data_IF_257207982280
#
_entry.id   IF_257207982280
#
_cell.length_a   1.000
_cell.length_b   1.000
_cell.length_c   1.000
_cell.angle_alpha   90.00
_cell.angle_beta   90.00
_cell.angle_gamma   90.00
#
_symmetry.space_group_name_H-M   'P 1'
#
loop_
_entity.id
_entity.type
_entity.pdbx_description
1 polymer ?
#
# COMPACT_ATOMS: atom_id res chain seq x y z
N UNK A 1 -9.72 -61.02 -23.63
CA UNK A 1 -8.48 -60.93 -22.27
C UNK A 1 -8.76 -59.10 -23.03
N UNK A 2 -9.22 -58.76 -23.75
CA UNK A 2 -9.46 -57.72 -24.38
C UNK A 2 -9.93 -56.16 -24.09
N UNK A 3 -10.78 -56.80 -22.78
CA UNK A 3 -11.61 -55.38 -21.95
C UNK A 3 -11.40 -54.90 -20.65
N UNK A 4 -10.03 -55.39 -19.87
CA UNK A 4 -9.86 -55.20 -19.14
C UNK A 4 -8.80 -54.20 -19.11
N UNK A 5 -8.09 -54.30 -20.19
CA UNK A 5 -6.56 -53.54 -20.23
C UNK A 5 -7.08 -51.74 -20.26
N UNK A 6 -8.59 -51.65 -21.06
CA UNK A 6 -9.00 -50.59 -20.97
C UNK A 6 -9.74 -50.01 -19.19
N UNK A 7 -9.49 -50.50 -18.60
CA UNK A 7 -9.79 -49.96 -16.92
C UNK A 7 -8.68 -49.52 -16.36
N UNK A 8 -7.56 -50.19 -16.58
CA UNK A 8 -6.35 -49.76 -16.14
C UNK A 8 -5.66 -48.72 -16.33
N UNK A 9 -5.89 -48.19 -17.63
CA UNK A 9 -5.51 -46.92 -18.54
C UNK A 9 -6.30 -45.61 -18.04
N UNK A 10 -7.45 -45.72 -17.33
CA UNK A 10 -7.90 -44.70 -17.02
C UNK A 10 -7.81 -44.19 -15.63
N UNK A 11 -7.12 -44.87 -14.96
CA UNK A 11 -6.89 -44.69 -13.58
C UNK A 11 -5.37 -43.54 -13.58
N UNK A 12 -4.86 -43.32 -14.44
CA UNK A 12 -3.82 -42.18 -14.20
C UNK A 12 -3.72 -41.12 -14.30
N UNK A 13 -5.68 -40.09 -14.64
CA UNK A 13 -5.57 -38.72 -14.54
C UNK A 13 -6.05 -38.32 -13.04
N UNK A 14 -5.63 -38.43 -12.27
CA UNK A 14 -5.59 -37.78 -11.16
C UNK A 14 -4.21 -37.42 -10.14
N UNK A 15 -3.44 -37.35 -10.84
CA UNK A 15 -2.25 -36.60 -10.59
C UNK A 15 -2.72 -34.78 -10.09
N UNK A 16 -3.74 -34.67 -9.27
CA UNK A 16 -3.95 -33.43 -8.83
C UNK A 16 -2.65 -32.54 -9.04
N UNK A 17 -2.31 -31.37 -9.80
CA UNK A 17 -1.14 -30.22 -9.94
C UNK A 17 -1.10 -29.44 -8.22
N UNK A 18 -0.64 -30.17 -7.50
CA UNK A 18 -0.52 -29.88 -6.27
C UNK A 18 1.12 -29.05 -6.96
N UNK A 19 1.49 -28.20 -7.77
CA UNK A 19 1.98 -27.21 -8.55
C UNK A 19 2.26 -26.29 -7.18
N UNK A 20 3.22 -26.26 -6.15
CA UNK A 20 3.78 -25.61 -5.53
C UNK A 20 3.46 -24.27 -5.92
N UNK A 21 3.11 -23.13 -5.93
CA UNK A 21 3.02 -21.81 -6.44
C UNK A 21 4.37 -21.17 -6.57
N UNK A 22 5.09 -20.94 -7.94
CA UNK A 22 6.46 -20.55 -8.03
C UNK A 22 6.28 -19.12 -8.00
N UNK A 23 7.49 -18.44 -7.24
CA UNK A 23 7.48 -16.89 -7.05
C UNK A 23 8.19 -16.40 -5.98
N UNK A 24 9.04 -15.78 -6.12
CA UNK A 24 10.13 -15.25 -5.06
C UNK A 24 9.34 -14.33 -3.62
N UNK A 25 7.76 -13.78 -4.20
CA UNK A 25 7.14 -13.26 -3.39
C UNK A 25 5.97 -14.65 -2.72
N UNK A 26 5.51 -15.14 -1.77
CA UNK A 26 4.46 -15.52 -1.10
C UNK A 26 3.55 -14.80 0.20
N UNK A 27 2.30 -14.46 -0.67
CA UNK A 27 0.70 -13.84 0.13
C UNK A 27 0.30 -14.83 1.16
N UNK A 28 0.49 -14.87 2.42
CA UNK A 28 -0.63 -16.16 2.97
C UNK A 28 -1.23 -15.66 4.15
N UNK A 29 -2.39 -16.36 4.67
CA UNK A 29 -3.00 -15.84 5.60
C UNK A 29 -4.22 -16.38 5.32
N UNK A 30 -5.32 -15.26 6.62
CA UNK A 30 -6.53 -16.29 6.81
C UNK A 30 -7.36 -14.99 6.93
N UNK A 31 -8.63 -15.32 6.18
CA UNK A 31 -9.85 -13.92 6.30
C UNK A 31 -10.78 -14.87 6.59
N UNK A 32 -11.08 -14.50 8.09
CA UNK A 32 -12.20 -14.78 8.69
C UNK A 32 -13.41 -14.86 8.72
N UNK A 33 -14.05 -15.67 8.66
CA UNK A 33 -15.74 -15.45 8.02
C UNK A 33 -15.58 -15.70 6.69
N UNK A 34 -14.98 -16.11 5.64
CA UNK A 34 -14.82 -16.00 4.21
C UNK A 34 -15.32 -17.30 3.78
N UNK A 35 -16.51 -17.62 3.63
CA UNK A 35 -17.31 -19.38 3.50
C UNK A 35 -16.87 -19.91 2.18
N UNK A 36 -17.01 -18.45 1.02
CA UNK A 36 -17.09 -18.49 -0.73
C UNK A 36 -16.77 -17.23 -0.96
N UNK A 37 -15.96 -17.34 -1.82
CA UNK A 37 -15.29 -16.42 -3.05
C UNK A 37 -14.00 -16.33 -3.07
N UNK A 38 -13.65 -15.21 -4.19
CA UNK A 38 -12.48 -15.70 -4.99
C UNK A 38 -11.40 -14.41 -4.18
N UNK A 39 -10.29 -14.69 -3.71
CA UNK A 39 -9.25 -14.04 -3.68
C UNK A 39 -8.32 -13.38 -4.54
N UNK A 40 -8.12 -12.31 -4.90
CA UNK A 40 -7.23 -11.44 -6.11
C UNK A 40 -6.19 -10.99 -5.65
N UNK A 41 -4.88 -11.49 -5.64
CA UNK A 41 -2.94 -10.66 -5.48
C UNK A 41 -3.57 -9.40 -6.69
N UNK A 42 -3.36 -8.32 -6.78
CA UNK A 42 -3.54 -7.39 -8.15
C UNK A 42 -2.26 -6.51 -7.55
N UNK A 43 -1.73 -5.64 -8.73
CA UNK A 43 -0.72 -4.76 -8.63
C UNK A 43 -1.12 -3.69 -9.91
N UNK A 44 -0.79 -2.35 -9.81
CA UNK A 44 -0.59 -1.28 -10.56
C UNK A 44 0.17 -1.74 -11.54
N UNK A 45 -0.16 -2.51 -12.62
CA UNK A 45 1.56 -1.93 -14.34
C UNK A 45 0.25 -1.35 -14.76
N UNK A 46 1.61 -0.28 -14.81
CA UNK A 46 0.94 1.31 -15.58
C UNK A 46 0.38 2.08 -14.63
N UNK A 47 -0.87 2.14 -15.41
CA UNK A 47 -2.02 2.64 -15.02
C UNK A 47 -3.59 1.68 -14.76
N UNK A 48 -3.05 0.17 -14.84
CA UNK A 48 -4.21 -0.54 -15.06
C UNK A 48 -3.85 -1.59 -13.78
N UNK A 49 -4.80 -2.40 -13.07
CA UNK A 49 -4.75 -2.55 -12.05
C UNK A 49 -5.36 -3.82 -12.61
N UNK A 50 -4.08 -4.80 -12.70
CA UNK A 50 -3.67 -6.52 -13.29
C UNK A 50 -4.05 -7.33 -11.75
N UNK A 51 -5.06 -8.95 -12.21
CA UNK A 51 -4.19 -9.95 -11.43
C UNK A 51 -3.41 -10.69 -11.13
N UNK A 52 -2.67 -11.05 -10.97
CA UNK A 52 -1.09 -11.47 -10.89
C UNK A 52 -1.65 -12.78 -10.64
N UNK A 53 -2.52 -12.90 -9.75
CA UNK A 53 -2.79 -14.51 -9.08
C UNK A 53 -3.97 -14.43 -8.36
N UNK A 54 -4.97 -15.37 -8.09
CA UNK A 54 -6.20 -15.68 -7.52
C UNK A 54 -6.18 -17.17 -6.38
N UNK A 55 -7.10 -17.17 -6.32
CA UNK A 55 -7.54 -18.20 -5.46
C UNK A 55 -9.18 -18.33 -5.02
N UNK A 56 -9.99 -19.43 -5.14
CA UNK A 56 -10.89 -19.71 -4.86
C UNK A 56 -10.99 -20.19 -3.56
N UNK A 57 -11.89 -19.96 -2.73
CA UNK A 57 -11.78 -20.18 -1.14
C UNK A 57 -13.69 -20.48 -0.89
N UNK A 58 -13.65 -22.25 -0.84
CA UNK A 58 -14.53 -22.85 -0.37
C UNK A 58 -14.71 -23.50 0.52
N UNK A 59 -15.13 -22.68 2.15
CA UNK A 59 -14.91 -23.48 3.15
C UNK A 59 -13.68 -23.28 4.23
N UNK A 60 -12.94 -22.90 3.13
CA UNK A 60 -11.23 -22.59 3.57
C UNK A 60 -11.67 -20.94 3.96
N UNK A 61 -10.41 -20.85 5.41
CA UNK A 61 -10.61 -19.33 5.48
C UNK A 61 -9.11 -18.93 5.68
N UNK A 62 -8.14 -20.06 5.09
CA UNK A 62 -6.57 -19.41 4.80
C UNK A 62 -6.80 -19.60 3.08
N UNK A 63 -5.09 -18.79 2.90
CA UNK A 63 -5.40 -18.51 1.44
C UNK A 63 -3.44 -18.41 1.53
N UNK A 64 -3.40 -18.79 -0.02
CA UNK A 64 -1.76 -18.32 -0.33
C UNK A 64 -2.06 -18.06 -1.91
N UNK A 65 -0.93 -17.35 -1.98
CA UNK A 65 -1.04 -16.57 -3.46
C UNK A 65 0.56 -15.92 -3.71
N UNK A 66 1.35 -16.16 -4.85
CA UNK A 66 2.46 -15.77 -5.30
C UNK A 66 2.53 -14.57 -5.97
N UNK A 67 3.87 -14.00 -6.21
CA UNK A 67 4.09 -12.97 -7.67
C UNK A 67 5.59 -13.45 -7.71
N UNK A 68 6.50 -12.90 -8.69
CA UNK A 68 7.56 -12.13 -9.08
C UNK A 68 7.66 -10.86 -9.02
N UNK A 69 8.54 -10.40 -8.00
CA UNK A 69 8.69 -9.18 -7.49
C UNK A 69 10.26 -8.50 -7.71
N UNK A 70 10.19 -7.75 -8.58
CA UNK A 70 11.63 -7.16 -8.86
C UNK A 70 12.49 -6.40 -7.46
N UNK A 71 11.16 -5.80 -7.41
CA UNK A 71 10.91 -4.10 -6.34
C UNK A 71 10.42 -4.00 -5.10
N UNK A 72 10.30 -3.76 -4.32
CA UNK A 72 9.10 -3.43 -3.32
C UNK A 72 8.17 -2.63 -4.08
N UNK A 73 6.82 -3.00 -4.36
CA UNK A 73 5.53 -2.32 -4.76
C UNK A 73 4.18 -2.18 -3.95
N UNK A 74 3.32 -1.54 -4.08
CA UNK A 74 1.96 -1.60 -3.61
C UNK A 74 1.47 -2.54 -4.28
N UNK A 75 0.65 -4.04 -3.22
CA UNK A 75 -0.14 -4.76 -4.06
C UNK A 75 -1.85 -4.40 -3.63
N UNK A 76 -2.57 -4.98 -3.73
CA UNK A 76 -3.77 -4.81 -3.57
C UNK A 76 -4.66 -6.61 -3.14
N UNK A 77 -5.17 -6.80 -2.19
CA UNK A 77 -5.55 -8.19 -2.02
C UNK A 77 -7.21 -7.81 -1.69
N UNK A 78 -8.03 -8.40 -3.00
CA UNK A 78 -9.40 -7.71 -3.40
C UNK A 78 -10.53 -9.13 -3.11
N UNK A 79 -11.16 -8.97 -3.22
CA UNK A 79 -12.65 -9.83 -3.08
C UNK A 79 -13.06 -9.92 -4.34
N UNK A 80 -13.40 -10.70 -5.43
CA UNK A 80 -14.63 -10.99 -6.59
C UNK A 80 -14.10 -10.01 -7.39
N UNK A 81 -12.79 -9.40 -7.89
CA UNK A 81 -12.53 -9.22 -8.84
C UNK A 81 -12.86 -7.61 -8.69
N UNK A 82 -12.82 -7.00 -8.19
CA UNK A 82 -13.27 -5.56 -7.61
C UNK A 82 -14.80 -4.85 -6.95
N UNK A 83 -15.44 -6.20 -7.01
CA UNK A 83 -17.25 -5.65 -7.09
C UNK A 83 -17.48 -5.09 -5.93
N UNK A 84 -16.52 -5.42 -4.54
CA UNK A 84 -16.48 -4.14 -3.64
C UNK A 84 -15.35 -3.13 -3.95
N UNK A 85 -16.03 -1.90 -2.91
CA UNK A 85 -14.85 -1.06 -2.85
C UNK A 85 -13.55 -1.64 -1.71
N UNK A 86 -13.54 -2.64 -1.24
CA UNK A 86 -12.72 -3.04 0.04
C UNK A 86 -11.93 -3.80 -0.87
N UNK A 87 -10.78 -3.63 -0.12
CA UNK A 87 -9.37 -3.37 -0.30
C UNK A 87 -8.31 -3.81 0.99
N UNK A 88 -7.51 -4.66 0.93
CA UNK A 88 -6.00 -4.54 1.33
C UNK A 88 -5.08 -4.20 0.71
N UNK A 89 -4.84 -3.13 0.68
CA UNK A 89 -3.26 -2.16 -0.07
C UNK A 89 -2.44 -2.67 1.27
N UNK A 90 -1.09 -3.33 0.70
CA UNK A 90 0.45 -3.36 1.38
C UNK A 90 1.29 -3.58 0.24
N UNK A 91 2.67 -2.99 0.71
CA UNK A 91 3.46 -3.58 0.11
C UNK A 91 4.14 -4.89 0.32
N UNK A 92 4.46 -5.16 -1.17
CA UNK A 92 4.63 -6.64 -1.65
C UNK A 92 6.11 -6.67 -1.44
N UNK A 93 6.77 -7.12 -1.75
CA UNK A 93 8.46 -7.55 -1.87
C UNK A 93 8.82 -9.21 -1.24
N UNK A 94 10.14 -9.54 -2.06
CA UNK A 94 10.64 -11.13 -1.39
C UNK A 94 10.57 -11.42 -0.60
N UNK A 95 10.10 -12.87 -0.33
CA UNK A 95 9.82 -13.61 0.83
C UNK A 95 8.25 -13.84 1.14
N UNK A 96 7.65 -13.53 2.08
CA UNK A 96 6.86 -14.78 2.60
C UNK A 96 5.94 -13.19 3.92
N UNK A 97 5.01 -12.80 2.90
CA UNK A 97 4.36 -12.04 3.56
C UNK A 97 2.95 -12.39 4.30
N UNK A 98 2.64 -11.82 5.50
CA UNK A 98 1.35 -12.79 6.21
C UNK A 98 0.26 -11.85 7.00
N UNK A 99 -1.16 -12.10 6.23
CA UNK A 99 -1.90 -11.17 5.97
C UNK A 99 -3.37 -11.64 6.93
N UNK A 100 -3.63 -11.04 7.93
CA UNK A 100 -4.91 -11.84 8.68
C UNK A 100 -5.83 -10.84 8.91
N UNK A 101 -7.06 -10.70 8.17
CA UNK A 101 -8.24 -9.54 8.57
C UNK A 101 -9.59 -10.82 9.01
N UNK A 102 -10.62 -10.06 8.68
CA UNK A 102 -12.58 -10.87 8.90
C UNK A 102 -13.08 -9.92 7.64
N UNK A 103 -13.85 -10.66 7.27
CA UNK A 103 -14.40 -10.27 6.04
C UNK A 103 -15.64 -8.84 6.64
N UNK A 104 -16.29 -9.10 8.09
CA UNK A 104 -16.93 -7.90 8.49
C UNK A 104 -16.53 -6.61 8.05
N UNK A 105 -14.85 -6.40 8.22
CA UNK A 105 -13.72 -5.24 8.67
C UNK A 105 -12.67 -5.72 7.38
N UNK A 106 -13.42 -5.97 6.44
CA UNK A 106 -12.54 -6.24 5.24
C UNK A 106 -11.56 -5.21 4.79
N UNK A 107 -9.93 -5.21 4.94
CA UNK A 107 -9.33 -3.77 4.59
C UNK A 107 -9.19 -2.60 5.54
N UNK A 108 -9.96 -2.45 7.01
CA UNK A 108 -10.21 -1.58 7.55
C UNK A 108 -8.89 -1.69 8.65
N UNK A 109 -9.22 -3.09 8.96
CA UNK A 109 -8.02 -3.12 10.10
C UNK A 109 -7.06 -4.79 9.96
N UNK A 110 -6.61 -4.76 8.56
CA UNK A 110 -5.48 -5.85 8.49
C UNK A 110 -4.42 -6.20 9.63
N UNK A 111 -3.93 -7.40 9.86
CA UNK A 111 -2.43 -7.60 10.85
C UNK A 111 -1.65 -7.57 9.29
N UNK A 112 -0.63 -6.90 9.24
CA UNK A 112 -0.03 -7.46 7.86
C UNK A 112 1.59 -7.67 8.49
N UNK A 113 2.27 -8.13 8.26
CA UNK A 113 4.07 -8.75 8.64
C UNK A 113 4.47 -9.27 7.68
N UNK A 114 5.52 -9.11 7.48
CA UNK A 114 6.82 -9.89 6.91
C UNK A 114 7.22 -9.17 5.58
N UNK A 115 6.98 -8.08 6.18
CA UNK A 115 7.51 -6.71 4.84
C UNK A 115 7.67 -6.22 5.44
N UNK A 116 9.30 -5.56 5.67
CA UNK A 116 10.08 -4.35 6.11
C UNK A 116 9.51 -2.81 5.47
N UNK A 117 8.91 -2.76 4.40
CA UNK A 117 8.31 -1.51 3.56
C UNK A 117 7.42 -1.21 4.54
N UNK A 118 6.05 -2.48 4.76
CA UNK A 118 5.02 -2.09 5.13
C UNK A 118 5.47 -1.70 6.45
N UNK A 119 6.35 -2.97 7.55
CA UNK A 119 6.41 -1.78 8.80
C UNK A 119 6.76 -0.79 9.07
N UNK A 120 7.40 -0.26 8.09
CA UNK A 120 7.86 1.50 7.63
C UNK A 120 6.67 2.05 7.58
N UNK A 121 6.06 2.34 6.69
CA UNK A 121 4.92 2.51 6.18
C UNK A 121 3.84 2.21 7.30
N UNK A 122 3.68 1.22 8.13
CA UNK A 122 2.94 1.46 9.35
C UNK A 122 3.27 2.25 10.54
N UNK A 123 4.27 2.60 10.84
CA UNK A 123 5.13 3.28 11.63
C UNK A 123 4.63 4.71 10.98
N UNK A 124 5.19 5.28 9.97
CA UNK A 124 4.40 6.75 9.46
C UNK A 124 3.22 6.58 9.01
N UNK A 125 1.71 6.09 9.31
CA UNK A 125 0.33 6.07 8.95
C UNK A 125 -0.04 6.05 10.25
N UNK A 126 0.91 5.56 11.33
CA UNK A 126 0.42 6.00 13.34
C UNK A 126 1.11 7.48 12.93
N UNK A 127 1.67 7.60 12.69
CA UNK A 127 2.10 9.46 12.99
C UNK A 127 0.95 10.14 12.00
N UNK A 128 1.03 9.86 11.11
CA UNK A 128 0.07 10.70 10.36
C UNK A 128 -1.41 10.79 10.62
N UNK A 129 -1.98 9.50 11.58
CA UNK A 129 -3.14 9.86 11.79
C UNK A 129 -3.27 10.47 13.15
N UNK A 130 -2.27 11.22 13.82
CA UNK A 130 -2.12 12.16 14.68
C UNK A 130 -2.12 13.63 14.19
N UNK A 131 -1.31 13.60 12.98
CA UNK A 131 -1.64 14.93 12.28
C UNK A 131 -2.92 15.28 11.82
N UNK A 132 -3.98 14.12 10.81
CA UNK A 132 -4.94 13.98 10.88
C UNK A 132 -6.07 14.58 11.91
N UNK A 133 -6.40 13.71 13.22
CA UNK A 133 -6.67 14.02 14.16
C UNK A 133 -7.03 15.39 14.46
N UNK A 134 -5.39 16.52 14.99
CA UNK A 134 -5.21 17.53 15.14
C UNK A 134 -5.61 17.96 13.85
N UNK A 135 -5.92 17.83 13.04
CA UNK A 135 -6.35 19.14 11.73
C UNK A 135 -8.04 19.10 12.00
N UNK A 136 -8.88 17.72 11.95
CA UNK A 136 -9.87 17.71 12.43
C UNK A 136 -10.40 18.53 13.76
N UNK A 137 -9.57 18.28 14.59
CA UNK A 137 -9.98 19.76 15.90
C UNK A 137 -9.74 20.86 15.55
N UNK A 138 -8.89 21.55 14.46
CA UNK A 138 -8.97 22.81 13.82
C UNK A 138 -9.90 23.22 13.27
N UNK A 139 -10.24 22.04 11.98
CA UNK A 139 -11.46 22.66 11.60
C UNK A 139 -12.56 22.87 12.51
N UNK A 140 -13.17 21.52 13.26
CA UNK A 140 -14.16 21.86 14.50
C UNK A 140 -14.17 22.70 14.76
N UNK A 141 -12.87 23.75 15.82
CA UNK A 141 -12.57 24.52 16.28
C UNK A 141 -12.93 26.40 15.48
N UNK A 142 -12.19 26.06 13.94
CA UNK A 142 -12.50 27.04 13.29
C UNK A 142 -14.23 27.06 13.17
N UNK A 143 -14.92 26.43 12.65
CA UNK A 143 -16.00 26.11 12.86
C UNK A 143 -17.21 26.49 14.23
N UNK A 144 -16.81 26.17 14.73
CA UNK A 144 -17.03 27.28 16.21
C UNK A 144 -17.27 28.67 16.47
N UNK A 145 -15.92 28.98 16.07
CA UNK A 145 -15.29 30.47 16.40
C UNK A 145 -15.97 31.57 15.57
N UNK A 146 -16.52 30.93 14.08
CA UNK A 146 -17.03 31.59 12.85
C UNK A 146 -18.27 31.37 13.00
N UNK A 147 -18.70 30.51 13.76
CA UNK A 147 -20.17 30.55 14.63
C UNK A 147 -20.86 31.87 15.31
N UNK A 148 -19.46 31.68 16.64
CA UNK A 148 -19.45 32.78 17.12
C UNK A 148 -19.29 34.47 17.20
N UNK A 149 -18.96 34.35 15.85
CA UNK A 149 -18.78 35.79 15.19
C UNK A 149 -16.97 36.45 15.85
N UNK A 150 -16.29 35.02 16.44
CA UNK A 150 -15.30 35.29 17.36
C UNK A 150 -13.75 35.49 16.00
N UNK A 151 -13.38 36.32 15.85
CA UNK A 151 -12.52 36.75 14.17
C UNK A 151 -11.23 37.19 15.18
N UNK A 152 -10.76 37.47 16.82
CA UNK A 152 -9.65 37.23 16.96
C UNK A 152 -9.19 35.79 16.85
N UNK A 153 -10.12 34.75 17.58
CA UNK A 153 -9.95 33.04 17.45
C UNK A 153 -9.91 32.60 16.20
N UNK A 154 -10.44 32.81 15.18
CA UNK A 154 -10.63 32.48 14.16
C UNK A 154 -8.83 32.60 13.39
N UNK A 155 -8.31 34.16 13.56
CA UNK A 155 -6.77 34.72 13.34
C UNK A 155 -6.15 33.31 13.87
N UNK A 156 -6.22 33.44 15.15
CA UNK A 156 -5.35 32.84 15.83
C UNK A 156 -5.24 31.19 15.37
N UNK A 157 -6.35 30.45 15.11
CA UNK A 157 -6.82 29.47 14.53
C UNK A 157 -5.80 29.07 13.11
N UNK A 158 -5.92 29.98 12.54
CA UNK A 158 -5.20 29.79 11.22
C UNK A 158 -3.80 29.90 11.50
N UNK A 159 -3.26 30.94 11.94
CA UNK A 159 -1.81 30.52 12.68
C UNK A 159 -1.30 29.61 12.95
N UNK A 160 -1.94 29.16 13.53
CA UNK A 160 -1.86 27.87 14.74
C UNK A 160 -1.88 26.36 13.55
N UNK A 161 -2.76 26.37 12.73
CA UNK A 161 -2.83 25.29 11.72
C UNK A 161 -2.25 25.28 10.82
N UNK A 162 -1.31 26.76 10.44
CA UNK A 162 -0.10 26.92 9.55
C UNK A 162 1.21 26.02 9.96
N UNK A 163 1.08 26.07 11.47
CA UNK A 163 2.29 25.94 12.17
C UNK A 163 2.06 24.13 12.15
N UNK A 164 0.83 23.78 12.50
CA UNK A 164 0.17 22.26 12.12
C UNK A 164 0.68 21.73 10.90
N UNK A 165 0.30 22.15 9.79
CA UNK A 165 0.74 22.18 8.06
C UNK A 165 2.76 22.23 8.29
N UNK A 166 3.23 23.19 8.68
CA UNK A 166 4.22 23.31 8.42
C UNK A 166 5.31 22.10 9.33
N UNK A 167 4.93 21.76 10.56
CA UNK A 167 5.31 20.13 11.44
C UNK A 167 5.19 19.15 10.29
N UNK A 168 3.61 18.30 10.08
CA UNK A 168 3.34 17.45 9.09
C UNK A 168 4.49 17.85 7.93
N UNK A 169 4.76 18.56 7.28
CA UNK A 169 5.31 18.62 6.12
C UNK A 169 7.02 18.19 6.59
N UNK A 170 7.64 18.71 7.18
CA UNK A 170 9.03 18.31 7.91
C UNK A 170 9.05 16.71 8.27
N UNK A 171 7.96 16.64 9.09
CA UNK A 171 7.65 15.35 9.62
C UNK A 171 8.15 14.33 8.74
N UNK A 172 7.02 14.71 7.70
CA UNK A 172 7.07 13.70 6.49
C UNK A 172 8.38 13.29 6.04
N UNK A 173 9.04 15.01 5.61
CA UNK A 173 10.58 14.67 4.87
C UNK A 173 11.09 14.00 4.91
N UNK A 174 11.92 14.15 6.52
CA UNK A 174 12.37 14.08 7.81
C UNK A 174 12.31 12.44 7.56
N UNK A 175 11.07 12.02 7.69
CA UNK A 175 10.64 10.33 7.87
C UNK A 175 11.42 9.48 6.54
N UNK A 176 10.40 10.22 5.19
CA UNK A 176 11.40 10.13 4.07
C UNK A 176 12.98 9.95 3.99
N UNK A 177 13.73 10.89 4.40
CA UNK A 177 15.15 11.16 4.35
C UNK A 177 15.59 9.69 5.35
N UNK A 178 14.93 9.57 6.67
CA UNK A 178 15.72 8.31 7.52
C UNK A 178 15.31 7.18 6.68
N UNK A 179 14.70 6.84 6.03
CA UNK A 179 14.23 5.14 5.35
C UNK A 179 14.54 5.27 3.96
N UNK A 180 15.59 6.18 3.43
CA UNK A 180 15.95 6.47 1.84
C UNK A 180 16.51 5.26 1.21
N UNK A 181 16.94 4.75 2.14
CA UNK A 181 17.58 2.95 1.71
C UNK A 181 16.12 1.78 1.53
N UNK A 182 15.06 2.72 1.70
CA UNK A 182 13.87 1.43 1.10
C UNK A 182 13.00 2.39 0.48
N UNK A 183 12.28 1.78 -0.50
CA UNK A 183 11.21 2.18 -1.72
C UNK A 183 10.52 2.64 -1.29
N UNK A 184 9.55 2.60 0.20
CA UNK A 184 8.44 3.29 0.81
C UNK A 184 9.18 4.96 0.91
N UNK A 185 10.34 5.41 0.98
CA UNK A 185 10.36 6.74 1.28
C UNK A 185 10.27 7.47 -0.26
N UNK A 186 10.59 7.22 -1.10
CA UNK A 186 10.07 7.90 -2.68
C UNK A 186 8.34 7.61 -2.57
N UNK A 187 7.94 6.51 -2.26
CA UNK A 187 6.20 6.06 -2.24
C UNK A 187 5.76 7.37 -1.03
N UNK A 188 6.28 7.72 -0.30
CA UNK A 188 5.79 8.43 0.88
C UNK A 188 6.00 10.11 0.22
N UNK A 189 7.68 10.05 -0.51
CA UNK A 189 7.29 11.16 -1.08
C UNK A 189 6.58 11.54 -1.91
N UNK A 190 5.84 10.79 -3.07
CA UNK A 190 5.11 10.93 -4.27
C UNK A 190 3.52 11.01 -3.61
N UNK A 191 3.65 10.65 -2.37
CA UNK A 191 1.84 10.46 -1.70
C UNK A 191 1.27 11.46 -0.32
N UNK A 192 2.09 12.21 -0.39
CA UNK A 192 2.57 12.69 1.14
C UNK A 192 3.12 14.34 0.97
N UNK A 193 3.84 14.38 0.17
CA UNK A 193 4.65 15.68 0.12
C UNK A 193 4.12 17.02 -1.02
N UNK A 194 2.74 16.32 -0.95
CA UNK A 194 1.98 17.93 -2.26
C UNK A 194 2.35 19.07 -1.55
N UNK A 195 2.62 19.54 -0.49
CA UNK A 195 2.76 20.82 0.11
C UNK A 195 4.32 20.85 0.34
N UNK A 196 5.20 20.48 -0.09
CA UNK A 196 6.23 20.45 0.38
C UNK A 196 7.26 21.26 -1.15
N UNK A 197 7.96 22.24 -0.58
CA UNK A 197 9.03 22.82 -1.52
C UNK A 197 9.77 21.69 -2.48
N UNK A 198 9.59 22.00 -3.83
CA UNK A 198 10.96 22.02 -4.73
C UNK A 198 12.14 21.49 -3.84
N UNK A 199 12.87 22.27 -3.25
CA UNK A 199 13.98 22.11 -2.55
C UNK A 199 13.91 20.69 -1.35
N UNK A 200 12.82 20.66 -0.63
CA UNK A 200 12.60 19.65 -0.13
C UNK A 200 12.52 18.10 -0.79
N UNK A 201 11.67 18.17 -1.88
CA UNK A 201 11.40 16.74 -2.87
C UNK A 201 13.08 16.88 -3.01
N UNK A 202 13.90 17.27 -3.79
CA UNK A 202 15.12 17.26 -4.09
C UNK A 202 16.25 16.69 -3.09
N UNK A 203 15.67 17.33 -1.78
CA UNK A 203 16.49 16.59 -0.79
C UNK A 203 16.67 15.24 -0.44
N UNK A 204 15.20 15.28 -0.35
CA UNK A 204 14.79 13.43 -0.17
C UNK A 204 15.11 12.67 -1.09
N UNK A 205 15.11 13.06 -2.84
CA UNK A 205 15.45 12.33 -4.14
C UNK A 205 16.84 11.93 -3.63
N UNK A 206 17.15 13.12 -3.40
CA UNK A 206 19.25 12.55 -3.45
C UNK A 206 19.67 11.95 -2.40
N UNK A 207 18.90 11.84 -1.22
CA UNK A 207 18.89 11.27 -0.21
C UNK A 207 18.85 9.77 -0.21
N UNK A 208 17.98 9.37 -1.42
CA UNK A 208 17.50 8.45 -1.83
C UNK A 208 18.79 7.30 -2.57
N UNK A 209 19.11 6.09 -1.67
CA UNK A 209 19.84 5.21 -2.23
C UNK A 209 20.17 4.53 -3.78
N UNK A 210 21.16 4.03 -4.80
CA UNK A 210 21.11 3.83 -5.90
C UNK A 210 20.34 2.56 -6.15
N UNK A 211 20.12 1.84 -5.06
CA UNK A 211 19.02 0.31 -5.88
C UNK A 211 17.73 1.20 -5.54
N UNK A 212 17.42 2.46 -4.36
CA UNK A 212 15.65 2.82 -4.18
C UNK A 212 15.90 3.85 -5.54
N UNK A 213 16.89 4.59 -6.16
CA UNK A 213 16.66 5.74 -6.78
C UNK A 213 16.21 4.41 -8.14
N UNK A 214 16.42 3.12 -8.32
CA UNK A 214 16.24 2.56 -9.89
C UNK A 214 15.18 1.62 -9.60
N UNK A 215 14.31 1.94 -8.87
CA UNK A 215 13.72 1.34 -8.38
C UNK A 215 11.88 1.99 -9.00
N UNK A 216 11.21 0.97 -8.97
CA UNK A 216 9.78 1.95 -9.79
C UNK A 216 9.67 2.96 -8.91
N UNK A 217 9.47 2.89 -7.53
CA UNK A 217 8.60 3.79 -6.70
C UNK A 217 9.69 5.27 -7.01
N UNK A 218 11.47 4.56 -7.13
CA UNK A 218 12.21 5.83 -7.23
C UNK A 218 12.35 6.66 -8.36
N UNK A 219 12.41 5.48 -9.89
CA UNK A 219 12.05 6.42 -10.55
C UNK A 219 10.94 7.49 -11.12
N UNK A 220 9.44 6.63 -10.70
CA UNK A 220 8.36 7.35 -10.58
C UNK A 220 8.80 8.96 -9.98
N UNK A 221 9.35 9.03 -8.97
CA UNK A 221 10.29 10.28 -7.74
C UNK A 221 10.45 11.27 -8.78
N UNK A 222 11.43 10.74 -9.85
CA UNK A 222 12.60 11.30 -9.94
C UNK A 222 11.81 11.61 -11.87
N UNK A 223 11.15 11.41 -11.84
CA UNK A 223 9.99 11.75 -12.94
C UNK A 223 8.63 13.04 -12.66
N UNK A 224 8.25 12.62 -11.71
CA UNK A 224 7.63 13.42 -10.51
C UNK A 224 8.71 15.12 -10.78
N UNK A 225 9.41 15.17 -10.31
CA UNK A 225 10.44 16.03 -10.00
C UNK A 225 10.88 16.95 -11.03
N UNK A 226 11.36 15.99 -12.58
CA UNK A 226 11.52 16.74 -13.39
C UNK A 226 9.95 17.61 -14.41
N UNK A 227 8.69 17.13 -14.14
CA UNK A 227 7.71 17.29 -14.43
C UNK A 227 7.72 18.80 -13.61
N UNK A 228 7.82 18.63 -12.32
CA UNK A 228 7.66 20.21 -11.71
C UNK A 228 8.43 21.02 -12.22
N UNK A 229 9.95 20.82 -12.68
CA UNK A 229 11.04 21.54 -12.68
C UNK A 229 10.56 21.53 -14.32
N UNK A 230 10.31 21.32 -15.23
CA UNK A 230 9.95 21.76 -16.80
C UNK A 230 8.64 22.79 -17.04
N UNK A 231 7.76 22.71 -15.45
CA UNK A 231 6.64 23.33 -15.81
C UNK A 231 6.99 25.07 -15.06
N UNK A 232 7.97 24.69 -13.81
CA UNK A 232 8.49 26.12 -13.57
C UNK A 232 9.26 27.23 -14.25
N UNK A 233 9.61 25.89 -15.21
CA UNK A 233 10.86 27.21 -16.60
C UNK A 233 9.89 27.56 -17.27
N UNK A 234 8.71 27.52 -17.26
CA UNK A 234 7.83 28.04 -18.69
C UNK A 234 6.88 28.99 -18.34
#
# INVERSE_FOLDING_TARGET
MKKIIAIVALSILVIACNSKKEGNMIVQGTIKGLKKGTLYLQKMQDTVLVSVDSIALLGDDKFTLTDDVDSPVLYYLTFDGNTTNKRILFFGEKGTITINDKVENFGYSPEISGSKNQEILDKYNKIKRKFQNERLEFIKKDFDAKKANDEALVFQLEKDYKKLARRRVLFTTNFAITNSDTEVAPYIALTEMYDASLKMLDTVNSSLSDKVKTSDYGKRFQEYLDNIKTKEEK
#
